data_IF_852260741237
#
_entry.id   IF_852260741237
#
_cell.length_a   1.000
_cell.length_b   1.000
_cell.length_c   1.000
_cell.angle_alpha   90.00
_cell.angle_beta   90.00
_cell.angle_gamma   90.00
#
_symmetry.space_group_name_H-M   'P 1'
#
loop_
_entity.id
_entity.type
_entity.pdbx_description
1 polymer ?
#
# COMPACT_ATOMS: atom_id res chain seq x y z
N UNK A 1 -4.06 0.93 -12.34
CA UNK A 1 -5.46 0.83 -13.19
C UNK A 1 -4.94 0.89 -14.48
N UNK A 2 -4.84 1.83 -14.73
CA UNK A 2 -4.63 2.28 -16.13
C UNK A 2 -4.26 0.87 -17.22
N UNK A 3 -3.05 0.54 -16.63
CA UNK A 3 -2.27 -0.19 -17.20
C UNK A 3 -2.91 -2.09 -17.60
N UNK A 4 -3.88 -2.05 -15.92
CA UNK A 4 -4.70 -3.40 -16.16
C UNK A 4 -6.18 -3.27 -17.22
N UNK A 5 -6.24 -1.90 -17.43
CA UNK A 5 -7.60 -1.83 -17.72
C UNK A 5 -6.97 -1.99 -19.65
N UNK A 6 -5.65 -1.40 -19.74
CA UNK A 6 -5.15 -1.41 -21.16
C UNK A 6 -4.84 -2.67 -21.46
N UNK A 7 -4.40 -3.18 -20.30
CA UNK A 7 -4.39 -5.20 -20.69
C UNK A 7 -5.08 -6.00 -20.52
N UNK A 8 -6.65 -5.47 -20.92
CA UNK A 8 -7.50 -6.23 -21.23
C UNK A 8 -8.31 -6.61 -19.89
N UNK A 9 -7.96 -6.80 -19.07
CA UNK A 9 -8.46 -7.20 -17.29
C UNK A 9 -10.02 -7.29 -17.67
N UNK A 10 -10.42 -8.50 -17.06
CA UNK A 10 -12.34 -8.37 -17.34
C UNK A 10 -12.49 -7.62 -16.05
N UNK A 11 -12.35 -7.28 -14.82
CA UNK A 11 -12.72 -6.37 -13.80
C UNK A 11 -11.29 -5.84 -13.33
N UNK A 12 -11.57 -4.05 -13.15
CA UNK A 12 -10.52 -3.57 -12.31
C UNK A 12 -11.25 -2.67 -11.59
N UNK A 13 -10.89 -2.45 -10.41
CA UNK A 13 -11.28 -2.30 -9.50
C UNK A 13 -9.60 -1.34 -8.64
N UNK A 14 -10.00 0.06 -8.49
CA UNK A 14 -8.75 0.17 -8.03
C UNK A 14 -8.95 0.89 -6.53
N UNK A 15 -8.12 0.76 -5.17
CA UNK A 15 -8.68 1.68 -3.92
C UNK A 15 -7.46 2.54 -3.08
N UNK A 16 -7.65 3.26 -2.51
CA UNK A 16 -7.07 4.23 -2.12
C UNK A 16 -6.73 3.97 -0.61
N UNK A 17 -5.23 4.21 0.22
CA UNK A 17 -6.00 3.71 1.74
C UNK A 17 -7.20 4.56 2.67
N UNK A 18 -7.23 6.04 1.95
CA UNK A 18 -8.35 6.84 2.57
C UNK A 18 -9.58 6.28 1.81
N UNK A 19 -10.02 5.18 1.58
CA UNK A 19 -11.06 4.34 1.59
C UNK A 19 -11.86 4.98 0.41
N UNK A 20 -10.92 5.50 -1.02
CA UNK A 20 -11.86 5.90 -2.13
C UNK A 20 -11.31 4.59 -3.26
N UNK A 21 -12.79 4.66 -3.57
CA UNK A 21 -13.14 3.50 -4.55
C UNK A 21 -12.92 3.94 -6.42
N UNK A 22 -12.07 3.47 -7.14
CA UNK A 22 -12.17 3.65 -8.85
C UNK A 22 -12.63 2.41 -9.13
N UNK A 23 -13.81 2.97 -9.87
CA UNK A 23 -13.86 1.35 -11.04
C UNK A 23 -13.48 1.51 -12.74
N UNK A 24 -12.38 0.88 -12.81
CA UNK A 24 -11.91 0.60 -13.97
C UNK A 24 -12.36 -0.02 -15.25
N UNK A 25 -13.24 -0.41 -14.77
CA UNK A 25 -14.30 -1.15 -15.94
C UNK A 25 -15.29 -1.27 -15.95
N UNK A 26 -16.59 -1.40 -16.59
CA UNK A 26 -18.13 -1.69 -16.31
C UNK A 26 -17.65 -3.12 -15.58
N UNK A 27 -19.22 -3.12 -14.89
CA UNK A 27 -19.35 -4.64 -14.28
C UNK A 27 -20.92 -4.53 -14.75
N UNK A 28 -20.96 -5.93 -16.01
CA UNK A 28 -22.55 -6.76 -15.97
C UNK A 28 -22.68 -7.46 -14.86
N UNK A 29 -24.03 -7.38 -14.47
CA UNK A 29 -24.77 -8.61 -13.46
C UNK A 29 -26.08 -8.77 -13.49
N UNK A 30 -26.74 -9.80 -14.23
CA UNK A 30 -28.51 -9.82 -13.89
C UNK A 30 -28.70 -8.98 -14.90
N UNK A 31 -28.05 -8.71 -16.32
CA UNK A 31 -28.51 -8.05 -17.16
C UNK A 31 -28.63 -6.30 -16.56
N UNK A 32 -27.96 -5.71 -15.91
CA UNK A 32 -27.96 -4.76 -14.85
C UNK A 32 -25.90 -4.29 -15.51
N UNK A 33 -25.89 -3.01 -16.10
CA UNK A 33 -24.87 -2.55 -16.03
C UNK A 33 -24.43 -1.22 -14.62
N UNK A 34 -23.07 -1.58 -14.07
CA UNK A 34 -22.56 -0.41 -13.42
C UNK A 34 -21.43 -0.08 -14.30
N UNK A 35 -21.72 0.80 -14.71
CA UNK A 35 -20.57 1.84 -15.51
C UNK A 35 -19.40 2.18 -14.48
N UNK A 36 -18.22 2.05 -15.75
CA UNK A 36 -16.85 2.42 -15.24
C UNK A 36 -16.99 4.02 -14.79
N UNK A 37 -16.50 4.16 -13.55
CA UNK A 37 -15.86 5.32 -13.17
C UNK A 37 -14.32 5.69 -12.39
N UNK A 38 -13.50 6.35 -13.26
CA UNK A 38 -12.54 6.83 -12.98
C UNK A 38 -12.14 7.94 -11.90
N UNK A 39 -13.00 8.43 -11.01
CA UNK A 39 -13.33 9.16 -10.27
C UNK A 39 -13.53 8.61 -8.91
N UNK A 40 -13.16 8.62 -7.51
CA UNK A 40 -12.48 8.66 -6.17
C UNK A 40 -14.52 8.65 -6.07
N UNK A 41 -15.21 7.06 -6.11
CA UNK A 41 -16.54 7.03 -5.19
C UNK A 41 -16.43 6.46 -3.81
N UNK A 42 -17.00 7.44 -2.97
CA UNK A 42 -17.04 6.55 -1.84
C UNK A 42 -18.46 5.72 -1.21
N UNK A 43 -19.58 5.78 -2.10
CA UNK A 43 -20.55 5.28 -1.85
C UNK A 43 -20.50 3.81 -2.58
N UNK A 44 -19.75 3.44 -3.47
CA UNK A 44 -19.93 2.36 -4.10
C UNK A 44 -19.62 1.04 -2.76
N UNK A 45 -18.08 1.53 -1.90
CA UNK A 45 -17.35 0.58 -0.79
C UNK A 45 -18.76 -0.20 -0.35
N UNK A 46 -19.32 1.73 0.47
CA UNK A 46 -20.47 1.28 1.30
C UNK A 46 -21.68 0.12 0.54
N UNK A 47 -21.93 0.29 -0.59
CA UNK A 47 -23.32 -0.74 -1.25
C UNK A 47 -22.51 -2.06 -1.12
N UNK A 48 -21.12 -1.77 -1.64
CA UNK A 48 -20.73 -3.49 -1.58
C UNK A 48 -20.89 -4.21 -0.82
N UNK A 49 -20.10 -3.31 1.09
CA UNK A 49 -20.43 -3.84 1.97
C UNK A 49 -21.71 -4.07 2.41
N UNK A 50 -22.96 -3.47 2.22
CA UNK A 50 -24.30 -3.69 2.62
C UNK A 50 -24.55 -4.73 1.80
N UNK A 51 -24.50 -5.27 0.60
CA UNK A 51 -24.71 -6.39 -0.43
C UNK A 51 -23.88 -7.31 0.03
N UNK A 52 -22.95 -7.50 0.93
CA UNK A 52 -21.84 -8.60 1.12
C UNK A 52 -22.90 -8.97 2.53
N UNK A 53 -23.51 -8.36 3.50
CA UNK A 53 -24.32 -8.06 4.54
C UNK A 53 -25.75 -9.31 4.47
N UNK A 54 -26.04 -8.30 3.30
CA UNK A 54 -27.43 -9.29 2.53
C UNK A 54 -27.24 -10.42 1.96
N UNK A 55 -26.11 -10.89 1.30
CA UNK A 55 -25.87 -12.17 0.91
C UNK A 55 -25.36 -13.09 2.02
N UNK A 56 -24.81 -12.88 2.66
CA UNK A 56 -24.02 -13.70 3.77
C UNK A 56 -25.46 -14.15 5.01
N UNK A 57 -26.09 -12.88 4.97
CA UNK A 57 -26.81 -12.54 6.56
C UNK A 57 -25.65 -12.08 7.97
N UNK A 58 -24.64 -11.98 7.34
CA UNK A 58 -23.86 -12.08 8.69
C UNK A 58 -23.13 -10.52 8.71
N UNK A 59 -22.79 -9.85 10.02
CA UNK A 59 -22.66 -8.74 10.34
C UNK A 59 -21.17 -8.49 9.74
N UNK A 60 -20.55 -7.02 9.59
CA UNK A 60 -19.92 -6.62 8.56
C UNK A 60 -18.24 -7.15 9.55
N UNK A 61 -18.48 -6.81 10.60
CA UNK A 61 -17.40 -7.64 11.49
C UNK A 61 -16.63 -9.18 11.18
N UNK A 62 -17.81 -9.79 11.06
CA UNK A 62 -17.19 -11.67 10.67
C UNK A 62 -17.34 -11.39 9.13
N UNK A 63 -17.49 -11.04 8.18
CA UNK A 63 -17.43 -10.72 7.24
C UNK A 63 -15.99 -10.18 7.04
N UNK A 64 -15.10 -9.05 7.61
CA UNK A 64 -14.10 -8.23 7.58
C UNK A 64 -13.11 -9.43 8.06
N UNK A 65 -13.97 -9.94 9.45
CA UNK A 65 -12.51 -10.95 10.26
C UNK A 65 -12.32 -12.46 9.19
N UNK A 66 -13.41 -12.52 8.13
CA UNK A 66 -12.99 -13.69 7.47
C UNK A 66 -11.57 -13.58 6.20
N UNK A 67 -11.36 -12.44 6.07
CA UNK A 67 -10.16 -11.64 5.20
C UNK A 67 -8.79 -12.09 5.46
N UNK A 68 -8.53 -11.91 6.84
CA UNK A 68 -7.72 -12.51 7.67
C UNK A 68 -6.55 -11.18 6.87
N UNK A 69 -6.82 -10.27 7.22
CA UNK A 69 -5.90 -9.07 6.78
C UNK A 69 -4.68 -8.70 7.52
N UNK A 70 -3.57 -8.35 6.78
CA UNK A 70 -2.69 -8.23 7.81
C UNK A 70 -2.67 -6.75 8.37
N UNK A 71 -1.61 -6.61 9.32
CA UNK A 71 -2.32 -5.18 10.80
C UNK A 71 -0.96 -4.32 9.14
N UNK A 72 -1.85 -3.30 8.73
CA UNK A 72 -1.13 -2.29 8.06
C UNK A 72 -0.99 -0.61 8.93
N UNK A 73 -0.08 -0.21 8.95
CA UNK A 73 0.87 0.74 9.73
C UNK A 73 1.20 1.60 8.54
N UNK A 74 1.09 3.28 8.90
CA UNK A 74 1.86 3.95 8.30
C UNK A 74 2.37 5.48 9.23
N UNK A 75 3.04 5.94 8.76
CA UNK A 75 3.77 7.51 9.55
C UNK A 75 4.97 7.89 8.66
N UNK A 76 5.29 8.88 8.90
CA UNK A 76 6.29 9.86 7.94
C UNK A 76 7.06 10.50 8.84
N UNK A 77 7.81 11.16 7.73
CA UNK A 77 9.23 12.07 8.10
C UNK A 77 8.74 13.29 7.86
N UNK A 78 8.94 14.74 8.74
CA UNK A 78 8.46 15.37 7.73
C UNK A 78 9.71 16.48 7.72
N UNK A 79 9.32 17.47 6.53
CA UNK A 79 10.61 18.43 6.25
C UNK A 79 11.57 17.37 5.90
N UNK A 80 11.72 16.51 5.23
CA UNK A 80 12.43 15.86 4.12
C UNK A 80 12.75 16.36 2.73
N UNK A 81 13.32 17.18 2.19
CA UNK A 81 13.41 17.57 1.02
C UNK A 81 13.38 16.61 -0.03
N UNK A 82 12.36 16.99 -1.09
CA UNK A 82 12.09 15.79 -2.25
C UNK A 82 13.63 15.15 -3.04
N UNK A 83 14.36 16.05 -2.89
CA UNK A 83 15.61 15.41 -3.61
C UNK A 83 16.05 14.42 -2.57
N UNK A 84 16.50 14.12 -1.36
CA UNK A 84 16.54 13.47 -0.47
C UNK A 84 15.70 12.46 -0.14
N UNK A 85 14.68 12.36 -0.51
CA UNK A 85 13.16 11.33 -0.60
C UNK A 85 13.89 10.63 -1.84
N UNK A 86 13.67 11.24 -2.68
CA UNK A 86 14.56 10.47 -4.23
C UNK A 86 15.78 9.75 -3.93
N UNK A 87 17.10 10.85 -3.61
CA UNK A 87 17.86 9.96 -3.35
C UNK A 87 17.70 8.45 -2.53
N UNK A 88 17.21 8.56 -1.06
CA UNK A 88 17.28 7.71 -0.48
C UNK A 88 16.03 6.44 -1.58
N UNK A 89 15.29 6.63 -1.95
CA UNK A 89 14.23 5.36 -2.67
C UNK A 89 15.54 4.90 -3.99
N UNK A 90 15.90 6.09 -4.11
CA UNK A 90 17.32 5.34 -5.36
C UNK A 90 18.72 4.42 -4.91
N UNK A 91 18.76 4.70 -3.87
CA UNK A 91 19.96 3.45 -2.62
C UNK A 91 19.02 2.18 -2.76
N UNK A 92 17.32 2.51 -2.49
CA UNK A 92 16.55 1.09 -2.06
C UNK A 92 16.46 0.47 -3.57
N UNK A 93 16.42 1.10 -4.27
CA UNK A 93 16.51 0.49 -6.17
C UNK A 93 17.77 -0.91 -6.06
N UNK A 94 18.76 -0.34 -5.43
CA UNK A 94 20.00 -1.40 -5.49
C UNK A 94 20.27 -2.10 -4.92
N UNK A 95 20.68 -3.47 -4.96
CA UNK A 95 20.77 -4.45 -4.12
C UNK A 95 21.34 -4.21 -3.10
N UNK A 96 22.96 -3.95 -3.26
CA UNK A 96 24.47 -3.88 -2.19
C UNK A 96 23.70 -2.72 -1.32
N UNK A 97 23.09 -1.45 -2.03
CA UNK A 97 23.20 -0.26 -0.78
C UNK A 97 21.86 -0.89 -0.17
N UNK A 98 20.94 -1.45 -0.67
CA UNK A 98 19.58 -1.79 0.22
C UNK A 98 20.05 -3.00 1.16
N UNK A 99 20.58 -4.11 1.05
CA UNK A 99 21.28 -4.88 1.98
C UNK A 99 22.21 -4.86 2.94
N UNK A 100 23.02 -3.32 2.74
CA UNK A 100 23.33 -2.49 3.75
C UNK A 100 22.73 -1.80 4.68
N UNK A 101 21.82 -1.17 4.48
CA UNK A 101 21.08 -0.42 4.98
C UNK A 101 19.92 -1.50 5.71
N UNK A 102 19.49 -2.49 5.40
CA UNK A 102 18.51 -3.05 5.98
C UNK A 102 19.47 -4.73 6.27
N UNK A 103 20.05 -4.54 7.49
CA UNK A 103 20.43 -5.10 7.88
C UNK A 103 19.61 -5.71 9.34
N UNK A 104 18.70 -6.33 8.69
CA UNK A 104 17.68 -7.07 9.67
C UNK A 104 17.60 -9.08 9.06
N UNK A 105 17.75 -9.48 10.23
CA UNK A 105 17.56 -11.26 10.86
C UNK A 105 16.71 -11.72 9.79
N UNK A 106 15.56 -10.82 8.70
CA UNK A 106 14.98 -11.42 7.57
C UNK A 106 15.45 -11.08 6.42
N UNK A 107 15.69 -12.02 5.37
CA UNK A 107 16.07 -11.26 4.04
C UNK A 107 14.76 -10.46 3.47
N UNK A 108 15.34 -9.77 2.64
CA UNK A 108 14.08 -9.20 1.48
C UNK A 108 13.95 -10.22 0.39
N UNK A 109 12.99 -10.51 -0.37
CA UNK A 109 12.74 -11.87 -1.24
C UNK A 109 12.08 -11.16 -2.58
N UNK A 110 11.71 -9.88 -2.34
CA UNK A 110 11.10 -9.11 -3.64
C UNK A 110 10.98 -7.38 -3.27
N UNK A 111 11.07 -6.96 -4.50
CA UNK A 111 11.45 -5.61 -4.88
C UNK A 111 10.13 -4.62 -5.67
N UNK A 112 9.50 -3.99 -5.96
CA UNK A 112 8.42 -3.26 -6.51
C UNK A 112 8.47 -1.75 -6.57
N UNK A 113 8.60 -1.22 -7.89
CA UNK A 113 9.29 -0.30 -7.88
C UNK A 113 8.02 0.61 -8.81
N UNK A 114 6.68 0.15 -8.84
CA UNK A 114 5.84 1.18 -9.42
C UNK A 114 5.69 2.80 -8.91
N UNK A 115 5.45 2.78 -7.39
CA UNK A 115 5.10 3.85 -6.77
C UNK A 115 6.02 4.08 -5.39
N UNK A 116 6.83 4.56 -5.59
CA UNK A 116 8.38 4.34 -4.62
C UNK A 116 8.69 3.24 -4.33
N UNK A 117 9.14 2.89 -3.70
CA UNK A 117 9.94 1.10 -3.09
C UNK A 117 9.19 0.62 -2.05
N UNK A 118 8.73 -0.81 -2.54
CA UNK A 118 8.33 -1.79 -2.13
C UNK A 118 8.88 -2.69 -1.64
N UNK A 119 9.27 -2.88 -0.61
CA UNK A 119 10.16 -3.95 0.09
C UNK A 119 9.28 -5.13 0.91
N UNK A 120 9.61 -6.88 0.37
CA UNK A 120 8.99 -7.40 1.04
C UNK A 120 10.12 -8.59 1.49
N UNK A 121 9.78 -9.19 2.80
CA UNK A 121 10.16 -10.03 3.36
C UNK A 121 10.00 -11.53 3.80
N UNK A 122 10.79 -12.12 3.87
CA UNK A 122 10.62 -14.00 3.89
C UNK A 122 9.15 -14.46 4.37
N UNK A 123 9.00 -13.55 5.99
CA UNK A 123 7.64 -13.55 6.64
C UNK A 123 6.53 -13.14 5.61
N UNK A 124 6.45 -12.71 4.80
CA UNK A 124 5.50 -12.09 3.89
C UNK A 124 5.27 -10.41 4.58
N UNK A 125 6.12 -10.09 5.66
CA UNK A 125 5.97 -8.55 5.68
C UNK A 125 6.29 -7.42 4.27
N UNK A 126 6.18 -6.07 4.79
CA UNK A 126 6.73 -5.70 3.95
C UNK A 126 6.59 -4.11 4.20
N UNK A 127 7.46 -3.37 3.85
CA UNK A 127 7.85 -2.22 4.00
C UNK A 127 7.97 -1.28 3.26
N UNK A 128 6.99 0.05 2.55
CA UNK A 128 7.06 0.42 1.42
C UNK A 128 7.20 2.07 1.88
N UNK A 129 8.01 2.67 1.00
CA UNK A 129 8.63 4.02 1.05
C UNK A 129 8.30 4.89 0.09
N UNK A 130 7.55 6.18 0.18
CA UNK A 130 7.30 6.93 -1.19
C UNK A 130 7.40 8.14 -0.52
N UNK A 131 7.89 9.17 -1.58
CA UNK A 131 8.12 10.60 -1.25
C UNK A 131 6.73 11.20 -1.79
N UNK A 132 6.16 11.99 -0.74
CA UNK A 132 5.26 13.09 -0.86
C UNK A 132 5.31 14.19 -2.19
N UNK A 133 4.22 14.30 -3.37
CA UNK A 133 4.35 15.04 -4.14
C UNK A 133 3.93 16.15 -4.24
N UNK A 134 3.25 16.62 -2.47
CA UNK A 134 2.93 17.87 -2.70
C UNK A 134 3.28 18.33 -1.08
N UNK A 135 4.52 17.63 -0.46
CA UNK A 135 4.90 18.28 0.62
C UNK A 135 6.68 17.86 0.49
N UNK A 136 6.96 18.26 1.69
CA UNK A 136 8.51 17.66 1.62
C UNK A 136 8.60 16.47 2.59
N UNK A 137 7.97 15.40 2.56
CA UNK A 137 7.88 14.15 3.46
C UNK A 137 7.93 13.07 2.98
N UNK A 138 8.66 12.28 3.37
CA UNK A 138 8.81 10.52 3.07
C UNK A 138 7.77 9.89 3.67
N UNK A 139 6.99 9.01 3.13
CA UNK A 139 6.28 8.18 3.66
C UNK A 139 6.80 6.87 3.64
N UNK A 140 6.44 5.80 4.72
CA UNK A 140 6.68 4.51 5.59
C UNK A 140 5.25 4.46 5.85
N UNK A 141 4.76 2.98 5.00
CA UNK A 141 4.22 1.93 5.41
C UNK A 141 4.29 1.03 5.28
N UNK A 142 3.79 -0.04 6.34
CA UNK A 142 4.11 -1.06 6.98
C UNK A 142 2.72 -2.21 6.66
N UNK A 143 3.15 -3.55 6.46
CA UNK A 143 2.30 -4.45 6.66
C UNK A 143 2.98 -5.48 7.31
N UNK A 144 2.47 -6.32 8.61
CA UNK A 144 3.00 -7.70 9.31
C UNK A 144 1.65 -8.19 9.30
N UNK A 145 2.05 -9.33 9.93
CA UNK A 145 1.01 -10.28 10.39
C UNK A 145 0.35 -9.90 11.72
N UNK A 146 1.07 -9.02 12.49
CA UNK A 146 -0.15 -8.72 13.85
C UNK A 146 0.86 -7.02 14.32
N UNK A 147 -0.22 -6.85 15.14
CA UNK A 147 0.11 -5.34 15.44
C UNK A 147 1.79 -4.80 15.84
N UNK A 148 2.05 -5.76 16.80
CA UNK A 148 3.27 -5.66 17.54
C UNK A 148 4.45 -5.32 16.98
N UNK A 149 4.34 -6.22 15.80
CA UNK A 149 5.48 -6.87 14.73
C UNK A 149 5.14 -5.21 13.48
N UNK A 150 3.89 -4.91 13.34
CA UNK A 150 3.47 -3.64 12.50
C UNK A 150 4.64 -2.47 13.21
N UNK A 151 4.29 -2.04 14.81
CA UNK A 151 5.02 -0.86 15.29
C UNK A 151 6.41 -1.46 15.21
N UNK A 152 6.84 -2.55 15.40
CA UNK A 152 8.76 -2.16 15.53
C UNK A 152 8.53 -2.27 13.79
N UNK A 153 8.11 -3.07 12.93
CA UNK A 153 8.51 -2.58 11.54
C UNK A 153 8.67 -1.30 10.99
N UNK A 154 7.68 -0.39 11.17
CA UNK A 154 7.73 1.05 11.21
C UNK A 154 8.38 1.91 12.01
N UNK A 155 8.64 1.56 13.28
CA UNK A 155 9.69 2.19 13.88
C UNK A 155 11.43 2.10 13.05
N UNK A 156 11.59 1.06 13.04
CA UNK A 156 12.73 0.08 12.37
C UNK A 156 12.77 0.91 10.65
N UNK A 157 11.70 1.23 10.27
CA UNK A 157 11.70 1.51 8.83
C UNK A 157 12.06 3.26 8.76
N UNK A 158 11.17 3.90 9.21
CA UNK A 158 11.33 5.81 9.65
C UNK A 158 12.87 5.94 10.59
N UNK A 159 13.61 4.76 11.08
CA UNK A 159 14.65 5.28 11.82
C UNK A 159 15.88 4.69 10.65
N UNK A 160 15.85 4.00 10.04
CA UNK A 160 16.69 3.73 8.38
C UNK A 160 16.48 5.01 7.74
N UNK A 161 15.23 5.19 7.34
CA UNK A 161 15.12 6.71 6.26
C UNK A 161 16.28 8.01 6.85
N UNK A 162 15.60 7.74 8.45
CA UNK A 162 16.28 8.84 9.12
C UNK A 162 17.27 9.44 8.95
N UNK A 163 18.06 8.09 9.01
CA UNK A 163 19.60 8.12 9.02
C UNK A 163 19.95 8.35 7.51
N UNK A 164 19.53 7.67 6.43
CA UNK A 164 19.94 7.94 5.11
C UNK A 164 19.27 9.07 4.47
N UNK A 165 18.24 10.04 5.47
CA UNK A 165 18.37 11.94 5.06
C UNK A 165 18.42 12.73 5.65
N UNK A 166 19.38 12.51 6.72
CA UNK A 166 20.02 13.66 7.34
C UNK A 166 20.75 14.37 6.79
N UNK A 167 21.43 15.41 7.03
CA UNK A 167 22.08 15.85 6.50
C UNK A 167 24.08 15.30 7.11
N UNK A 168 24.85 15.12 6.28
CA UNK A 168 25.80 14.76 6.86
C UNK A 168 27.08 16.36 6.83
#
# INVERSE_FOLDING_TARGET
MTQAVAGGAPAVVGFEANGGVLLGTDINRGGHVLAALSTRDALLPILGSLGSIKETGKPLSDIAASFHFRTALSDRLQNVPQEKSLAFLSLLKNDATRSALFQMDEPIVRTEVIDGVKLFFHSGNAIHYRASGNAPELRCYVEASGESQAKTLLETGLAIARNATKDN
#
